data_IF_258079419831
#
_entry.id   IF_258079419831
#
_cell.length_a   1.000
_cell.length_b   1.000
_cell.length_c   1.000
_cell.angle_alpha   90.00
_cell.angle_beta   90.00
_cell.angle_gamma   90.00
#
_symmetry.space_group_name_H-M   'P 1'
#
loop_
_entity.id
_entity.type
_entity.pdbx_description
1 polymer ?
#
# COMPACT_ATOMS: atom_id res chain seq x y z
N UNK A 1 -10.27 -3.40 3.34
CA UNK A 1 -8.95 -2.22 2.59
C UNK A 1 -7.48 -2.54 2.86
N UNK A 2 -7.10 -2.66 4.25
CA UNK A 2 -5.24 -3.38 4.19
C UNK A 2 -5.00 -4.81 3.43
N UNK A 3 -5.93 -5.76 3.56
CA UNK A 3 -5.63 -7.18 3.32
C UNK A 3 -5.71 -7.31 1.50
N UNK A 4 -5.48 -6.12 1.13
CA UNK A 4 -5.25 -6.14 -0.61
C UNK A 4 -3.64 -5.84 -1.00
N UNK A 5 -3.01 -5.12 0.13
CA UNK A 5 -1.77 -4.69 0.02
C UNK A 5 -0.43 -6.03 0.18
N UNK A 6 -0.06 -6.79 -1.20
CA UNK A 6 0.85 -7.88 -0.81
C UNK A 6 2.15 -7.65 -0.55
N UNK A 7 2.39 -6.34 -0.90
CA UNK A 7 3.80 -5.94 -1.04
C UNK A 7 3.94 -4.37 -0.61
N UNK A 8 4.69 -3.80 0.45
CA UNK A 8 4.37 -2.31 0.52
C UNK A 8 4.32 -1.71 1.77
N UNK A 9 4.54 -0.78 2.20
CA UNK A 9 4.07 0.17 3.39
C UNK A 9 3.14 1.37 3.67
N UNK A 10 3.02 1.16 4.42
CA UNK A 10 1.55 2.26 4.68
C UNK A 10 2.12 3.36 6.11
N UNK A 11 1.67 4.78 5.70
CA UNK A 11 2.40 5.65 6.69
C UNK A 11 0.82 6.17 7.12
N UNK A 12 1.17 6.23 8.53
CA UNK A 12 -0.24 6.79 8.99
C UNK A 12 0.68 8.21 10.00
N UNK A 13 -0.34 8.98 9.97
CA UNK A 13 0.54 10.59 10.96
C UNK A 13 -0.98 10.34 11.31
N UNK A 14 -0.75 10.46 13.31
CA UNK A 14 -1.78 10.78 13.96
C UNK A 14 -1.64 11.62 14.62
N UNK A 15 -2.38 12.82 14.67
CA UNK A 15 -2.14 14.53 15.67
C UNK A 15 -3.80 14.17 16.48
N UNK A 16 -3.11 14.68 17.88
CA UNK A 16 -3.99 14.86 18.86
C UNK A 16 -5.51 13.64 18.76
N UNK A 17 -5.02 12.24 18.38
CA UNK A 17 -5.46 11.13 18.73
C UNK A 17 -6.80 10.79 17.16
N UNK A 18 -6.84 11.93 15.93
CA UNK A 18 -7.14 11.85 15.09
C UNK A 18 -5.97 11.28 13.62
N UNK A 19 -6.44 10.77 12.88
CA UNK A 19 -5.58 10.26 11.91
C UNK A 19 -5.85 11.88 11.01
N UNK A 20 -4.73 12.14 10.76
CA UNK A 20 -4.63 13.58 9.37
C UNK A 20 -4.28 13.36 8.40
N UNK A 21 -3.02 11.82 8.17
CA UNK A 21 -2.41 11.36 6.60
C UNK A 21 -2.83 9.87 6.96
N UNK A 22 -2.81 9.52 5.67
CA UNK A 22 -2.74 8.47 5.41
C UNK A 22 -1.94 8.33 3.88
N UNK A 23 -0.69 7.61 3.71
CA UNK A 23 0.01 7.78 2.47
C UNK A 23 0.10 5.91 2.12
N UNK A 24 -0.06 5.29 1.05
CA UNK A 24 0.17 4.08 0.70
C UNK A 24 0.84 3.71 -0.43
N UNK A 25 2.18 3.27 -0.03
CA UNK A 25 2.80 2.82 -1.14
C UNK A 25 2.87 1.32 -1.54
N UNK A 26 2.42 1.18 -2.80
CA UNK A 26 2.18 -0.65 -3.24
C UNK A 26 3.59 -0.96 -4.03
N UNK A 27 4.16 -2.24 -3.78
CA UNK A 27 4.93 -2.66 -4.74
C UNK A 27 4.29 -3.94 -5.58
N UNK A 28 4.01 -3.13 -6.81
CA UNK A 28 3.64 -4.49 -7.63
C UNK A 28 4.57 -4.64 -8.21
N UNK A 29 4.54 -6.72 -8.67
CA UNK A 29 5.23 -6.47 -9.55
C UNK A 29 4.36 -7.69 -10.38
N UNK A 30 4.33 -6.99 -11.92
CA UNK A 30 4.12 -7.15 -13.20
C UNK A 30 5.00 -8.49 -13.67
N UNK A 31 3.99 -9.83 -13.84
CA UNK A 31 4.50 -10.85 -14.19
C UNK A 31 4.57 -10.75 -15.47
N UNK A 32 5.83 -10.83 -16.50
CA UNK A 32 5.89 -10.78 -18.11
C UNK A 32 4.52 -12.10 -18.33
N UNK A 33 3.56 -11.67 -18.94
CA UNK A 33 2.97 -12.64 -19.76
C UNK A 33 3.56 -13.27 -20.61
N UNK A 34 4.28 -14.34 -20.70
CA UNK A 34 5.18 -14.95 -21.65
C UNK A 34 3.81 -16.19 -22.21
N UNK A 35 3.34 -15.38 -23.25
CA UNK A 35 2.48 -16.13 -24.25
C UNK A 35 3.04 -17.26 -24.97
N UNK A 36 2.86 -18.41 -24.84
CA UNK A 36 3.59 -19.61 -25.80
C UNK A 36 3.20 -19.05 -26.83
#
# INVERSE_FOLDING_TARGET
MLETLNFGSITLVVQDGKVVQIEKNEKVRLQTNKKR
#
